data_IF_812359060495
#
_entry.id   IF_812359060495
#
_cell.length_a   1.000
_cell.length_b   1.000
_cell.length_c   1.000
_cell.angle_alpha   90.00
_cell.angle_beta   90.00
_cell.angle_gamma   90.00
#
_symmetry.space_group_name_H-M   'P 1'
#
loop_
_entity.id
_entity.type
_entity.pdbx_description
1 polymer ?
#
# COMPACT_ATOMS: atom_id res chain seq x y z
N UNK A 1 -21.05 7.16 -11.74
CA UNK A 1 -20.30 6.26 -11.01
C UNK A 1 -20.72 5.96 -9.77
N UNK A 2 -20.27 4.90 -9.77
CA UNK A 2 -20.65 4.48 -8.40
C UNK A 2 -19.78 5.17 -7.09
N UNK A 3 -20.35 5.28 -5.84
CA UNK A 3 -19.58 6.01 -4.84
C UNK A 3 -19.81 4.64 -3.82
N UNK A 4 -19.98 3.43 -3.83
CA UNK A 4 -19.95 2.49 -2.78
C UNK A 4 -18.72 2.83 -2.32
N UNK A 5 -18.39 3.13 -0.70
CA UNK A 5 -17.49 3.09 0.31
C UNK A 5 -16.80 2.17 0.88
N UNK A 6 -15.79 1.81 0.47
CA UNK A 6 -14.74 0.48 0.96
C UNK A 6 -14.98 0.53 2.39
N UNK A 7 -14.82 -0.97 2.84
CA UNK A 7 -15.20 -1.12 4.47
C UNK A 7 -14.08 -1.27 5.04
N UNK A 8 -13.81 -1.13 6.12
CA UNK A 8 -12.67 -1.52 6.96
C UNK A 8 -12.32 -2.74 7.02
N UNK A 9 -13.53 -3.96 6.28
CA UNK A 9 -12.86 -5.18 6.45
C UNK A 9 -12.36 -5.63 4.85
N UNK A 10 -12.62 -4.71 3.97
CA UNK A 10 -12.17 -4.43 2.37
C UNK A 10 -10.99 -4.12 2.62
N UNK A 11 -10.43 -2.86 3.28
CA UNK A 11 -9.67 -1.93 3.05
C UNK A 11 -8.38 -3.27 4.17
N UNK A 12 -8.57 -4.55 4.87
CA UNK A 12 -8.04 -4.97 6.03
C UNK A 12 -7.58 -6.49 4.58
N UNK A 13 -8.62 -6.89 3.91
CA UNK A 13 -8.28 -8.05 3.46
C UNK A 13 -7.53 -7.35 2.10
N UNK A 14 -7.35 -6.34 1.66
CA UNK A 14 -6.55 -5.88 0.28
C UNK A 14 -4.97 -6.01 1.04
N UNK A 15 -4.92 -5.64 2.32
CA UNK A 15 -3.32 -5.16 2.86
C UNK A 15 -3.36 -6.40 3.26
N UNK A 16 -3.73 -7.52 3.95
CA UNK A 16 -3.23 -8.87 4.31
C UNK A 16 -2.91 -9.72 2.37
N UNK A 17 -4.39 -9.30 1.94
CA UNK A 17 -3.00 -9.61 0.45
C UNK A 17 -2.12 -9.14 -0.30
N UNK A 18 -1.86 -8.14 0.01
CA UNK A 18 -0.46 -7.40 -0.64
C UNK A 18 0.67 -8.12 0.22
N UNK A 19 0.29 -8.45 1.19
CA UNK A 19 1.17 -8.34 2.65
C UNK A 19 1.85 -10.19 2.10
N UNK A 20 0.89 -10.69 1.85
CA UNK A 20 1.05 -12.29 2.02
C UNK A 20 1.89 -12.54 0.13
N UNK A 21 1.53 -11.89 -0.71
CA UNK A 21 2.09 -11.69 -1.93
C UNK A 21 3.52 -11.37 -1.60
N UNK A 22 4.03 -9.95 -0.76
CA UNK A 22 4.71 -9.36 -0.77
C UNK A 22 6.24 -10.43 0.09
N UNK A 23 5.28 -11.52 0.87
CA UNK A 23 6.10 -12.65 1.70
C UNK A 23 6.03 -13.67 0.89
N UNK A 24 5.65 -13.90 -0.43
CA UNK A 24 5.95 -15.26 -1.23
C UNK A 24 6.62 -14.48 -2.35
N UNK A 25 7.40 -13.55 -2.65
CA UNK A 25 8.13 -13.08 -3.43
C UNK A 25 9.30 -13.15 -2.63
N UNK A 26 9.71 -12.73 -1.34
CA UNK A 26 10.76 -12.53 -0.25
C UNK A 26 10.96 -14.45 -0.24
N UNK A 27 10.11 -15.56 0.11
CA UNK A 27 10.66 -16.50 0.15
C UNK A 27 11.11 -17.48 -0.99
N UNK A 28 11.00 -16.52 -2.49
CA UNK A 28 11.60 -16.91 -3.79
C UNK A 28 12.56 -15.96 -3.67
N UNK A 29 13.43 -15.61 -3.12
CA UNK A 29 14.26 -14.44 -3.13
C UNK A 29 14.69 -13.14 -3.51
N UNK A 30 13.14 -12.85 -4.05
CA UNK A 30 13.05 -11.65 -4.50
C UNK A 30 12.94 -10.84 -3.40
N UNK A 31 14.44 -9.74 -3.61
CA UNK A 31 14.39 -8.26 -2.64
C UNK A 31 12.93 -7.64 -2.68
N UNK A 32 12.66 -7.49 -1.15
CA UNK A 32 11.70 -6.70 -1.03
C UNK A 32 11.59 -5.59 -1.56
N UNK A 33 12.81 -4.83 -1.20
CA UNK A 33 12.82 -3.46 -2.01
C UNK A 33 12.63 -3.73 -3.41
N UNK A 34 12.81 -4.06 -4.49
CA UNK A 34 12.41 -4.63 -5.46
C UNK A 34 10.82 -4.61 -5.67
N UNK A 35 10.28 -5.74 -4.60
CA UNK A 35 8.62 -5.96 -4.42
C UNK A 35 8.51 -4.19 -4.57
N UNK A 36 8.53 -3.55 -3.55
CA UNK A 36 8.35 -2.05 -3.33
C UNK A 36 7.60 -1.74 -4.01
N UNK A 37 9.28 -1.47 -5.22
CA UNK A 37 9.38 -0.34 -5.77
C UNK A 37 8.13 -0.59 -7.54
N UNK A 38 7.66 -2.14 -7.58
CA UNK A 38 7.18 -2.26 -8.32
C UNK A 38 5.69 -2.45 -7.80
N UNK A 39 5.50 -2.30 -6.15
CA UNK A 39 3.89 -1.74 -5.94
C UNK A 39 4.20 -0.37 -6.00
N UNK A 40 4.96 0.57 -5.69
CA UNK A 40 4.49 1.78 -5.73
C UNK A 40 4.41 2.34 -7.34
N UNK A 41 5.11 1.74 -8.39
CA UNK A 41 4.88 2.21 -9.57
C UNK A 41 3.31 1.55 -9.94
N UNK A 42 3.07 0.11 -9.77
CA UNK A 42 1.60 -0.02 -9.71
C UNK A 42 0.32 0.60 -8.80
N UNK A 43 0.66 1.63 -7.80
CA UNK A 43 0.36 2.35 -7.39
C UNK A 43 0.11 3.81 -7.75
N UNK A 44 1.12 3.76 -8.35
CA UNK A 44 0.68 5.62 -9.10
C UNK A 44 0.12 5.30 -10.14
N UNK A 45 0.69 4.39 -11.44
CA UNK A 45 -0.50 4.16 -12.40
C UNK A 45 -1.93 4.03 -12.31
N UNK A 46 -2.50 3.40 -11.20
CA UNK A 46 -3.77 3.31 -11.00
C UNK A 46 -4.46 4.50 -10.28
N UNK A 47 -3.86 5.69 -9.57
CA UNK A 47 -3.67 7.19 -9.26
C UNK A 47 -3.90 7.81 -10.41
N UNK A 48 -2.83 8.02 -10.87
CA UNK A 48 -2.39 8.33 -12.27
C UNK A 48 -4.00 8.32 -13.35
N UNK A 49 -4.65 7.04 -13.48
CA UNK A 49 -5.71 6.36 -14.57
C UNK A 49 -6.93 7.17 -13.60
N UNK A 50 -6.83 7.50 -12.81
CA UNK A 50 -8.12 7.36 -11.93
C UNK A 50 -8.77 8.77 -11.57
N UNK A 51 -7.89 9.74 -11.51
CA UNK A 51 -7.19 11.20 -10.77
C UNK A 51 -6.95 11.94 -12.43
N UNK A 52 -7.63 13.45 -12.31
CA UNK A 52 -7.27 14.43 -12.78
C UNK A 52 -5.57 14.84 -12.21
N UNK A 53 -4.62 15.41 -12.97
CA UNK A 53 -3.77 15.72 -12.86
C UNK A 53 -3.55 16.77 -11.38
N UNK A 54 -4.45 17.47 -11.06
CA UNK A 54 -4.24 18.01 -9.84
C UNK A 54 -4.54 17.11 -8.66
N UNK A 55 -5.51 16.65 -8.96
CA UNK A 55 -6.15 15.03 -7.91
C UNK A 55 -4.67 14.57 -7.90
N UNK A 56 -4.54 14.22 -8.47
CA UNK A 56 -3.29 13.09 -8.68
C UNK A 56 -1.69 13.77 -7.86
N UNK A 57 -1.66 14.79 -8.35
CA UNK A 57 -0.16 15.48 -7.26
C UNK A 57 -0.58 15.62 -6.19
N UNK A 58 -2.14 16.32 -5.55
CA UNK A 58 -2.71 16.42 -4.51
C UNK A 58 -2.19 15.04 -3.34
N UNK A 59 -2.48 13.89 -3.94
CA UNK A 59 -2.38 12.57 -3.16
C UNK A 59 -1.41 11.88 -3.34
N UNK A 60 -0.23 12.20 -4.21
CA UNK A 60 1.23 11.83 -4.18
C UNK A 60 1.78 12.74 -3.33
N UNK A 61 1.68 14.31 -3.06
CA UNK A 61 2.20 14.94 -1.66
C UNK A 61 1.45 14.70 -0.56
N UNK A 62 0.26 14.26 -0.73
CA UNK A 62 -0.34 13.36 1.12
C UNK A 62 0.04 12.56 1.61
N UNK A 63 0.84 11.26 0.23
CA UNK A 63 1.83 10.81 0.73
C UNK A 63 2.92 10.50 1.57
N UNK A 64 3.45 11.25 0.46
CA UNK A 64 4.73 11.80 0.71
C UNK A 64 4.89 12.31 2.29
N UNK A 65 3.47 12.93 2.68
CA UNK A 65 3.43 14.11 3.90
C UNK A 65 3.75 12.53 5.03
N UNK A 66 2.60 11.64 4.66
CA UNK A 66 2.36 10.43 5.67
C UNK A 66 3.70 10.33 6.26
N UNK A 67 5.05 10.48 5.60
CA UNK A 67 6.12 9.17 5.24
C UNK A 67 6.46 8.90 7.01
N UNK A 68 6.22 10.06 7.80
CA UNK A 68 6.56 9.41 9.42
C UNK A 68 5.83 8.74 9.97
N UNK A 69 4.44 8.66 9.45
CA UNK A 69 3.07 7.86 10.02
C UNK A 69 3.31 6.55 9.70
N UNK A 70 4.39 5.92 8.53
CA UNK A 70 4.01 4.51 8.49
C UNK A 70 5.81 4.11 9.31
N UNK A 71 4.68 2.42 9.64
CA UNK A 71 5.38 1.83 10.58
C UNK A 71 6.35 0.72 9.96
N UNK A 72 7.53 0.03 10.45
CA UNK A 72 7.86 -0.67 9.93
C UNK A 72 6.98 -1.91 9.97
N UNK A 73 7.82 -3.31 9.64
CA UNK A 73 7.36 -4.76 9.69
C UNK A 73 7.40 -4.63 11.37
N UNK A 74 8.58 -4.28 12.02
CA UNK A 74 8.58 -5.19 13.04
C UNK A 74 7.53 -4.58 14.30
N UNK A 75 7.20 -2.93 14.23
CA UNK A 75 6.39 -2.12 14.69
C UNK A 75 5.19 -2.31 14.33
N UNK A 76 4.38 -2.95 13.41
CA UNK A 76 3.37 -3.20 13.17
C UNK A 76 3.01 -4.65 13.25
N UNK A 77 4.20 -5.64 13.76
CA UNK A 77 3.76 -6.88 14.16
C UNK A 77 3.46 -6.80 16.00
N UNK A 78 4.26 -5.59 16.30
CA UNK A 78 4.31 -5.46 17.91
C UNK A 78 3.06 -4.88 18.01
N UNK A 79 2.86 -3.94 16.92
CA UNK A 79 1.78 -3.47 17.89
C UNK A 79 0.22 -3.66 17.22
N UNK A 80 0.63 -4.54 16.78
CA UNK A 80 -1.07 -5.02 15.51
C UNK A 80 -1.40 -6.15 15.54
N UNK A 81 -0.16 -7.10 15.58
CA UNK A 81 -0.29 -8.46 15.59
C UNK A 81 -0.89 -8.75 16.92
N UNK A 82 -1.65 -9.93 16.57
CA UNK A 82 -2.36 -10.84 17.69
C UNK A 82 -1.63 -12.20 17.81
N UNK A 83 -0.90 -12.00 18.78
CA UNK A 83 -0.04 -13.54 18.99
C UNK A 83 -0.73 -14.05 19.81
#
# INVERSE_FOLDING_TARGET
MSTVKTTDDELMAIEMSFLAITNKFAEEGISPLASAAVMMKIAMMVYKSSLNAEDYNAMINTIADSRDMIKTFEEYGSAGRLN
#
